data_IF_135160050004
#
_entry.id   IF_135160050004
#
_cell.length_a   1.000
_cell.length_b   1.000
_cell.length_c   1.000
_cell.angle_alpha   90.00
_cell.angle_beta   90.00
_cell.angle_gamma   90.00
#
_symmetry.space_group_name_H-M   'P 1'
#
loop_
_entity.id
_entity.type
_entity.pdbx_description
1 polymer ?
#
# COMPACT_ATOMS: atom_id res chain seq x y z
N UNK A 1 -5.99 -5.32 21.01
CA UNK A 1 -5.78 -5.84 19.86
C UNK A 1 -4.80 -5.62 19.01
N UNK A 2 -3.76 -6.34 18.41
CA UNK A 2 -2.73 -6.51 17.93
C UNK A 2 -2.48 -5.64 17.15
N UNK A 3 -2.34 -3.97 17.00
CA UNK A 3 -1.77 -3.17 16.31
C UNK A 3 -0.16 -3.37 15.76
N UNK A 4 0.00 -4.43 15.86
CA UNK A 4 1.58 -5.13 14.94
C UNK A 4 1.68 -6.36 14.49
N UNK A 5 2.53 -6.24 13.38
CA UNK A 5 2.95 -7.25 12.24
C UNK A 5 4.26 -7.75 12.22
N UNK A 6 4.67 -8.78 11.90
CA UNK A 6 6.15 -9.36 11.46
C UNK A 6 5.50 -9.35 9.89
N UNK A 7 6.66 -8.67 8.78
CA UNK A 7 6.87 -9.52 7.60
C UNK A 7 7.95 -9.54 6.69
N UNK A 8 7.89 -9.81 5.48
CA UNK A 8 9.02 -9.96 4.75
C UNK A 8 9.21 -9.30 3.82
N UNK A 9 10.00 -8.02 3.66
CA UNK A 9 9.81 -7.72 2.48
C UNK A 9 10.58 -8.17 1.29
N UNK A 10 9.69 -8.27 0.00
CA UNK A 10 9.59 -8.58 -1.28
C UNK A 10 10.56 -7.70 -2.16
N UNK A 11 9.74 -7.06 -2.93
CA UNK A 11 10.27 -6.14 -3.73
C UNK A 11 10.17 -4.66 -3.61
N UNK A 12 10.38 -3.50 -4.56
CA UNK A 12 9.67 -2.31 -4.33
C UNK A 12 9.70 -2.13 -5.51
N UNK A 13 8.68 -2.02 -6.27
CA UNK A 13 8.07 -1.38 -7.47
C UNK A 13 7.56 -0.02 -7.43
N UNK A 14 7.61 0.23 -9.03
CA UNK A 14 6.59 1.48 -8.69
C UNK A 14 5.33 1.66 -9.52
N UNK A 15 4.33 2.06 -9.09
CA UNK A 15 3.05 1.97 -9.43
C UNK A 15 2.91 3.11 -9.80
N UNK A 16 1.72 3.28 -11.16
CA UNK A 16 1.65 4.49 -11.99
C UNK A 16 -0.34 4.57 -11.69
N UNK A 17 -0.40 6.02 -11.22
CA UNK A 17 -1.88 6.21 -11.24
C UNK A 17 -2.37 6.23 -12.55
N UNK A 18 -3.60 6.77 -12.11
CA UNK A 18 -4.07 7.05 -13.27
C UNK A 18 -4.15 8.68 -14.00
N UNK A 19 -4.00 9.15 -12.47
CA UNK A 19 -2.99 10.57 -13.17
C UNK A 19 -1.65 10.32 -14.24
N UNK A 20 -1.49 9.61 -14.15
CA UNK A 20 0.07 9.13 -14.55
C UNK A 20 1.34 9.75 -13.29
N UNK A 21 0.61 9.83 -12.35
CA UNK A 21 1.74 9.82 -11.22
C UNK A 21 2.41 8.84 -11.10
N UNK A 22 4.17 9.10 -10.91
CA UNK A 22 4.60 7.22 -10.51
C UNK A 22 4.46 7.83 -8.46
N UNK A 23 4.28 6.08 -8.08
CA UNK A 23 4.46 5.95 -6.56
C UNK A 23 5.22 5.01 -6.24
N UNK A 24 6.39 5.14 -6.02
CA UNK A 24 6.94 3.88 -5.36
C UNK A 24 6.40 3.40 -4.40
N UNK A 25 5.87 2.03 -4.56
CA UNK A 25 5.60 1.05 -3.56
C UNK A 25 6.51 -0.08 -3.25
N UNK A 26 6.29 -0.70 -1.94
CA UNK A 26 6.98 -1.44 -1.72
C UNK A 26 5.82 -2.92 -0.87
N UNK A 27 6.30 -4.18 -1.44
CA UNK A 27 5.87 -5.38 -1.62
C UNK A 27 6.15 -5.83 0.08
N UNK A 28 5.00 -6.23 1.02
CA UNK A 28 5.41 -6.83 2.21
C UNK A 28 4.54 -7.77 2.24
N UNK A 29 5.09 -9.37 2.59
CA UNK A 29 4.12 -10.44 3.08
C UNK A 29 3.91 -10.66 4.30
N UNK A 30 3.11 -10.47 4.55
CA UNK A 30 2.55 -10.64 6.22
C UNK A 30 1.39 -11.33 6.67
N UNK A 31 1.00 -12.13 7.77
CA UNK A 31 0.24 -12.86 7.96
C UNK A 31 -0.62 -12.41 8.60
N UNK A 32 -0.62 -10.93 9.78
CA UNK A 32 -1.37 -10.53 9.87
C UNK A 32 -2.16 -9.21 9.42
N UNK A 33 -2.69 -9.62 8.18
CA UNK A 33 -3.31 -8.63 7.17
C UNK A 33 -4.59 -7.93 7.95
N UNK A 34 -5.17 -8.71 8.50
CA UNK A 34 -6.88 -8.37 9.50
C UNK A 34 -6.05 -6.89 10.38
N UNK A 35 -5.09 -6.66 10.94
CA UNK A 35 -4.75 -5.75 11.43
C UNK A 35 -4.46 -4.44 10.88
N UNK A 36 -4.52 -4.23 9.57
CA UNK A 36 -4.06 -3.34 8.67
C UNK A 36 -5.74 -2.73 7.74
N UNK A 37 -5.63 -1.49 7.42
CA UNK A 37 -6.64 -1.70 6.24
C UNK A 37 -5.87 -0.02 5.26
N UNK A 38 -6.03 -0.08 4.16
CA UNK A 38 -6.12 0.67 3.17
C UNK A 38 -6.16 2.39 3.71
N UNK A 39 -4.79 3.30 3.31
CA UNK A 39 -5.08 4.19 4.47
C UNK A 39 -4.52 4.73 5.64
N UNK A 40 -4.37 3.44 6.57
CA UNK A 40 -3.52 3.67 7.53
C UNK A 40 -2.35 4.26 7.68
N UNK A 41 -1.42 4.75 8.84
CA UNK A 41 -0.10 4.71 8.82
C UNK A 41 0.37 3.98 9.61
N UNK A 42 1.69 3.80 9.08
CA UNK A 42 2.63 2.39 9.99
C UNK A 42 3.64 2.86 9.58
N UNK A 43 4.80 2.69 10.93
CA UNK A 43 5.69 2.62 11.73
C UNK A 43 6.84 1.16 10.59
N UNK A 44 7.32 1.46 10.12
CA UNK A 44 8.43 0.19 9.88
C UNK A 44 9.77 0.11 10.38
N UNK A 45 9.88 -1.02 11.14
CA UNK A 45 10.95 -1.26 11.93
C UNK A 45 11.90 -2.43 10.82
N UNK A 46 13.08 -2.23 10.49
CA UNK A 46 13.69 -3.20 10.09
C UNK A 46 15.41 -2.86 10.24
N UNK A 47 16.44 -3.99 9.94
CA UNK A 47 17.60 -3.87 9.62
C UNK A 47 18.05 -3.59 8.71
N UNK A 48 18.79 -2.04 8.59
CA UNK A 48 19.35 -1.43 7.01
C UNK A 48 20.24 -2.34 6.77
N UNK A 49 20.11 -2.49 4.88
CA UNK A 49 21.44 -3.05 4.01
C UNK A 49 22.70 -2.35 4.55
N UNK A 50 23.67 -3.65 4.74
CA UNK A 50 25.09 -3.03 5.06
C UNK A 50 25.64 -2.59 3.98
N UNK A 51 26.55 -1.79 4.38
CA UNK A 51 27.94 -0.84 3.31
C UNK A 51 28.97 -1.26 3.89
N UNK A 52 29.22 -2.25 4.66
CA UNK A 52 30.84 -2.48 5.23
C UNK A 52 31.37 -1.26 6.16
N UNK A 53 32.52 -1.38 6.16
CA UNK A 53 33.44 -0.24 6.36
C UNK A 53 33.96 0.92 5.49
N UNK A 54 32.93 2.18 5.99
CA UNK A 54 33.25 3.71 5.11
C UNK A 54 33.74 4.53 5.47
N UNK A 55 34.32 5.51 4.44
CA UNK A 55 34.77 6.53 5.57
C UNK A 55 34.22 7.41 5.45
N UNK A 56 34.64 8.85 6.03
CA UNK A 56 33.73 9.80 6.71
C UNK A 56 32.97 9.96 5.44
N UNK A 57 33.58 10.64 4.27
CA UNK A 57 32.30 11.53 3.72
C UNK A 57 31.22 10.83 2.92
N UNK A 58 30.99 9.32 3.07
CA UNK A 58 30.32 8.30 2.35
C UNK A 58 29.41 7.86 3.88
N UNK A 59 30.05 7.78 4.95
CA UNK A 59 29.19 7.89 6.19
C UNK A 59 28.63 8.92 6.84
N UNK A 60 29.46 9.74 6.80
CA UNK A 60 28.56 11.39 7.56
C UNK A 60 28.66 12.76 6.89
N UNK A 61 28.90 12.53 4.98
CA UNK A 61 28.45 13.76 3.99
C UNK A 61 29.88 14.60 4.29
N UNK A 62 30.58 14.40 4.94
CA UNK A 62 32.31 15.21 5.10
C UNK A 62 32.13 16.07 3.68
N UNK A 63 32.75 17.16 3.43
CA UNK A 63 33.06 17.90 1.71
C UNK A 63 33.99 16.94 1.70
N UNK A 64 35.37 16.72 2.59
CA UNK A 64 36.31 16.93 1.98
C UNK A 64 37.64 17.86 2.16
N UNK A 65 38.69 17.76 1.16
CA UNK A 65 39.51 19.07 0.65
C UNK A 65 39.35 18.98 -0.69
N UNK A 66 40.08 20.44 -1.17
CA UNK A 66 39.90 20.87 -2.14
C UNK A 66 40.60 19.39 -3.42
N UNK A 67 40.24 19.58 -4.94
CA UNK A 67 40.93 18.50 -5.82
C UNK A 67 42.32 19.09 -6.11
N UNK A 68 42.25 20.34 -6.37
CA UNK A 68 43.42 21.32 -7.02
C UNK A 68 43.99 22.12 -5.99
N UNK A 69 45.08 22.69 -6.28
CA UNK A 69 45.79 24.15 -5.76
C UNK A 69 46.61 23.07 -4.64
N UNK A 70 47.68 22.30 -5.00
CA UNK A 70 48.78 21.72 -4.12
C UNK A 70 48.20 20.57 -2.92
N UNK A 71 46.92 20.29 -2.80
CA UNK A 71 46.54 19.12 -2.13
C UNK A 71 46.88 18.05 -2.74
N UNK A 72 47.81 17.04 -1.92
CA UNK A 72 48.40 15.98 -2.03
C UNK A 72 47.49 14.80 -1.96
N UNK A 73 47.03 14.10 -0.71
CA UNK A 73 46.30 12.78 -0.73
C UNK A 73 45.42 13.16 0.18
N UNK A 74 44.99 14.34 0.84
CA UNK A 74 43.64 14.80 1.70
C UNK A 74 42.13 15.09 1.46
N UNK A 75 42.41 14.63 0.40
CA UNK A 75 41.17 14.76 -1.11
C UNK A 75 39.89 14.16 -0.29
N UNK A 76 39.90 13.46 0.93
CA UNK A 76 38.51 12.33 1.35
C UNK A 76 39.08 12.51 2.67
N UNK A 77 39.82 13.14 3.05
CA UNK A 77 40.39 13.03 4.84
C UNK A 77 39.38 13.81 5.85
N UNK A 78 39.25 13.37 6.71
CA UNK A 78 38.10 13.98 7.94
C UNK A 78 38.29 15.26 8.41
N UNK A 79 39.61 15.85 7.76
CA UNK A 79 40.03 17.54 8.66
C UNK A 79 41.07 17.09 9.70
N UNK A 80 40.96 17.84 10.59
CA UNK A 80 40.83 18.31 11.77
C UNK A 80 39.64 17.78 12.71
N UNK A 81 40.65 16.44 13.68
CA UNK A 81 39.94 15.62 14.78
C UNK A 81 39.20 16.44 16.13
N UNK A 82 39.72 17.21 16.52
CA UNK A 82 40.11 17.99 17.88
C UNK A 82 40.66 19.28 17.79
N UNK A 83 40.99 19.71 18.98
CA UNK A 83 41.77 20.74 19.79
C UNK A 83 42.82 20.55 20.41
N UNK A 84 43.71 21.43 20.44
CA UNK A 84 45.20 21.27 21.06
C UNK A 84 44.99 21.15 22.84
N UNK A 85 44.98 22.50 23.43
CA UNK A 85 45.48 22.44 24.60
C UNK A 85 44.18 21.71 25.48
N UNK A 86 42.85 22.45 25.12
CA UNK A 86 41.73 21.90 26.00
C UNK A 86 40.81 21.26 24.98
N UNK A 87 40.39 20.15 24.87
CA UNK A 87 40.72 19.05 25.96
C UNK A 87 41.64 18.19 26.13
N UNK A 88 42.46 18.06 25.47
CA UNK A 88 43.88 17.67 25.25
C UNK A 88 43.49 15.51 24.55
N UNK A 89 42.33 15.60 24.36
CA UNK A 89 41.42 14.02 23.47
C UNK A 89 40.60 14.42 22.45
N UNK A 90 40.05 13.47 21.86
CA UNK A 90 39.45 13.79 21.23
C UNK A 90 37.90 13.67 21.75
N UNK A 91 36.70 13.82 21.53
CA UNK A 91 35.53 13.85 22.31
C UNK A 91 35.28 12.30 21.96
N UNK A 92 34.34 11.94 23.01
CA UNK A 92 33.22 10.90 22.28
C UNK A 92 32.30 11.59 21.42
N UNK A 93 32.04 9.95 20.74
CA UNK A 93 30.91 10.50 19.82
C UNK A 93 31.75 11.51 18.28
N UNK A 94 33.03 11.75 18.36
CA UNK A 94 33.35 12.57 17.23
C UNK A 94 32.88 11.82 15.95
N UNK A 95 32.58 12.50 14.93
CA UNK A 95 32.32 11.49 13.68
C UNK A 95 33.59 11.08 12.82
N UNK A 96 33.71 9.73 12.63
CA UNK A 96 35.25 9.26 12.18
C UNK A 96 34.58 7.67 11.19
N UNK A 97 35.38 7.34 10.47
CA UNK A 97 35.38 6.20 9.39
C UNK A 97 34.76 4.62 10.03
N UNK A 98 34.24 4.14 9.87
CA UNK A 98 33.52 2.92 9.93
C UNK A 98 32.70 2.10 9.91
N UNK A 99 31.99 0.81 10.07
CA UNK A 99 30.91 0.18 9.94
C UNK A 99 30.13 1.16 9.93
N UNK A 100 28.75 1.06 8.60
CA UNK A 100 27.85 1.59 8.16
C UNK A 100 26.99 0.34 7.68
N UNK A 101 25.79 0.89 8.16
CA UNK A 101 24.59 0.11 7.42
C UNK A 101 24.33 -1.25 8.86
N UNK A 102 23.42 -1.89 8.05
CA UNK A 102 23.47 -3.36 9.34
C UNK A 102 23.29 -2.82 10.77
N UNK A 103 22.78 -1.43 10.64
CA UNK A 103 21.27 -1.13 12.33
C UNK A 103 19.86 -0.94 11.99
N UNK A 104 19.58 -1.16 13.20
CA UNK A 104 17.65 -0.74 13.42
C UNK A 104 17.67 0.47 13.22
N UNK A 105 16.92 0.56 12.11
CA UNK A 105 15.93 1.84 11.12
C UNK A 105 14.35 1.72 11.16
N UNK A 106 14.02 2.72 12.24
CA UNK A 106 12.50 2.99 11.88
C UNK A 106 12.16 3.93 10.83
N UNK A 107 11.63 3.60 9.94
CA UNK A 107 10.66 5.02 8.98
C UNK A 107 9.23 4.76 9.65
N UNK A 108 8.68 6.17 9.92
CA UNK A 108 7.98 6.62 9.85
C UNK A 108 6.98 7.69 9.33
N UNK A 109 5.68 7.38 8.68
CA UNK A 109 4.29 7.98 8.22
C UNK A 109 4.24 7.40 7.05
N UNK A 110 5.02 5.59 6.93
CA UNK A 110 4.38 4.85 5.20
C UNK A 110 3.06 5.03 5.63
N UNK A 111 2.18 5.38 4.55
CA UNK A 111 0.26 4.61 4.20
C UNK A 111 0.55 3.45 3.38
N UNK A 112 -0.69 2.52 4.67
CA UNK A 112 -0.89 1.62 3.60
C UNK A 112 -1.58 1.61 2.73
N UNK A 113 -1.02 1.44 1.02
CA UNK A 113 -2.10 1.50 0.29
C UNK A 113 -3.25 1.03 -0.44
N UNK A 114 -3.11 -0.75 -0.05
CA UNK A 114 -3.48 -1.56 -0.35
C UNK A 114 -3.33 -2.85 0.13
N UNK A 115 -4.42 -3.87 0.42
CA UNK A 115 -4.19 -5.09 0.93
C UNK A 115 -4.67 -6.55 0.26
N UNK A 116 -3.79 -6.97 -0.17
CA UNK A 116 -3.95 -8.36 -1.04
C UNK A 116 -4.26 -9.82 0.21
N UNK A 117 -5.53 -9.77 0.34
CA UNK A 117 -5.74 -11.40 1.32
C UNK A 117 -5.18 -12.50 0.90
N UNK A 118 -5.52 -12.42 -1.03
CA UNK A 118 -5.42 -13.79 -1.52
C UNK A 118 -3.49 -13.86 -1.47
N UNK A 119 -2.77 -13.30 -1.59
CA UNK A 119 -1.85 -13.12 -2.05
C UNK A 119 -0.69 -13.09 -0.34
N UNK A 120 -1.36 -12.39 0.14
CA UNK A 120 -0.85 -12.11 2.07
C UNK A 120 -0.21 -11.00 1.67
N UNK A 121 -0.06 -10.19 0.95
CA UNK A 121 0.44 -8.92 0.48
C UNK A 121 0.07 -7.58 1.09
N UNK A 122 0.86 -7.07 1.56
CA UNK A 122 0.72 -5.40 2.16
C UNK A 122 1.67 -4.72 1.47
N UNK A 123 0.72 -3.10 0.26
CA UNK A 123 1.10 -3.00 -0.21
C UNK A 123 1.80 -1.16 0.56
N UNK A 124 2.93 -0.86 0.93
CA UNK A 124 2.98 -0.06 1.41
C UNK A 124 4.25 1.56 0.65
N UNK A 125 3.35 2.85 0.77
CA UNK A 125 4.06 3.69 -0.21
C UNK A 125 5.35 3.53 0.38
N UNK A 126 6.38 4.16 -0.55
CA UNK A 126 7.68 4.25 -0.54
C UNK A 126 8.43 3.14 -0.18
N UNK A 127 10.00 3.75 0.93
CA UNK A 127 10.97 2.64 0.45
C UNK A 127 10.91 2.40 2.11
N UNK A 128 11.23 1.00 2.18
CA UNK A 128 11.33 0.12 4.05
C UNK A 128 12.57 0.02 3.82
N UNK A 129 13.24 -0.52 4.95
CA UNK A 129 14.57 -0.29 5.77
C UNK A 129 14.83 -1.87 4.81
N UNK A 130 16.31 -1.81 4.80
CA UNK A 130 16.89 -3.43 4.11
C UNK A 130 17.04 -3.50 2.97
N UNK A 131 17.61 -4.81 2.76
CA UNK A 131 17.32 -5.82 1.45
C UNK A 131 15.96 -6.83 1.23
N UNK A 132 15.62 -7.05 -0.07
CA UNK A 132 15.05 -7.87 -0.12
C UNK A 132 14.76 -9.39 0.59
N UNK A 133 13.89 -9.69 0.95
CA UNK A 133 14.19 -10.92 1.82
C UNK A 133 14.24 -10.52 3.56
N UNK A 134 14.23 -9.09 3.91
CA UNK A 134 14.40 -8.78 5.07
C UNK A 134 13.63 -8.82 6.26
N UNK A 135 13.38 -9.31 7.27
CA UNK A 135 12.47 -9.11 8.32
C UNK A 135 12.31 -7.84 8.64
N UNK A 136 11.00 -7.31 9.04
CA UNK A 136 10.20 -6.09 9.26
C UNK A 136 9.25 -6.63 10.21
N UNK A 137 9.09 -5.21 11.13
CA UNK A 137 8.36 -5.39 12.13
C UNK A 137 7.34 -4.02 11.73
N UNK A 138 5.92 -4.19 11.67
CA UNK A 138 5.42 -3.34 10.83
C UNK A 138 4.55 -2.83 12.05
N UNK A 139 4.05 -1.93 12.85
CA UNK A 139 3.53 -1.12 13.82
C UNK A 139 2.53 -0.67 13.23
N UNK A 140 1.38 -0.26 13.30
CA UNK A 140 0.37 0.89 13.30
C UNK A 140 0.09 1.70 13.96
N UNK A 141 0.10 2.90 14.36
CA UNK A 141 -0.05 3.72 15.01
C UNK A 141 -1.22 5.02 14.96
N UNK A 142 -1.47 4.94 13.87
CA UNK A 142 -2.77 6.31 12.75
C UNK A 142 -3.16 6.03 12.19
N UNK A 143 -4.19 6.74 11.09
CA UNK A 143 -5.29 6.94 10.21
C UNK A 143 -4.89 7.88 9.42
N UNK A 144 -4.41 7.85 8.14
CA UNK A 144 -4.97 8.86 7.17
C UNK A 144 -5.80 9.75 6.88
N UNK A 145 -6.75 10.19 7.20
CA UNK A 145 -8.31 10.61 6.54
C UNK A 145 -8.05 11.39 5.26
N UNK A 146 -7.06 11.62 4.37
CA UNK A 146 -6.75 11.87 3.44
C UNK A 146 -6.70 11.27 2.27
N UNK A 147 -6.79 9.88 2.48
CA UNK A 147 -6.06 9.04 1.58
C UNK A 147 -7.15 8.36 0.91
N UNK A 148 -6.26 8.85 -0.69
CA UNK A 148 -7.07 8.10 -1.56
C UNK A 148 -6.43 6.99 -2.06
N UNK A 149 -7.09 5.72 -2.40
CA UNK A 149 -6.83 4.26 -2.93
C UNK A 149 -6.17 4.69 -4.04
N UNK A 150 -5.29 3.79 -4.44
CA UNK A 150 -4.94 3.59 -6.32
C UNK A 150 -5.72 3.25 -7.39
N UNK A 151 -6.61 2.44 -6.46
CA UNK A 151 -7.44 1.62 -7.43
C UNK A 151 -8.75 2.57 -7.33
N UNK A 152 -8.91 3.64 -7.94
CA UNK A 152 -10.22 4.41 -7.80
C UNK A 152 -11.06 3.61 -9.00
N UNK A 153 -11.52 2.72 -8.27
CA UNK A 153 -12.92 1.94 -8.60
C UNK A 153 -13.72 2.80 -7.84
N UNK A 154 -14.58 4.01 -8.63
CA UNK A 154 -15.48 4.83 -8.18
C UNK A 154 -16.94 4.29 -6.88
N UNK A 155 -16.14 4.62 -5.77
CA UNK A 155 -17.62 4.00 -5.17
C UNK A 155 -18.88 4.86 -5.13
N UNK A 156 -18.64 5.84 -6.33
CA UNK A 156 -19.99 5.72 -6.80
C UNK A 156 -20.23 5.15 -8.10
N UNK A 157 -19.06 4.43 -8.92
CA UNK A 157 -19.32 3.41 -10.01
C UNK A 157 -20.25 2.01 -9.33
N UNK A 158 -19.51 1.08 -7.69
CA UNK A 158 -19.72 0.16 -7.26
C UNK A 158 -21.45 0.23 -6.94
N UNK A 159 -21.40 1.42 -6.42
CA UNK A 159 -23.14 1.96 -5.95
C UNK A 159 -24.02 2.20 -6.93
N UNK A 160 -23.20 2.15 -8.25
CA UNK A 160 -24.45 2.43 -9.51
C UNK A 160 -24.73 1.10 -9.74
N UNK A 161 -23.51 0.57 -9.83
CA UNK A 161 -23.93 -0.43 -9.95
C UNK A 161 -24.61 -1.72 -9.79
N UNK A 162 -24.49 -1.72 -7.87
CA UNK A 162 -24.76 -2.52 -7.54
C UNK A 162 -26.87 -2.04 -7.06
N UNK A 163 -26.96 -0.72 -7.34
CA UNK A 163 -28.35 0.31 -7.44
C UNK A 163 -29.03 -0.52 -8.83
N UNK A 164 -28.16 -0.33 -9.94
CA UNK A 164 -28.87 -0.72 -11.57
C UNK A 164 -28.72 -2.44 -10.87
N UNK A 165 -27.96 -3.48 -10.65
CA UNK A 165 -28.51 -4.62 -10.33
C UNK A 165 -29.60 -5.37 -9.52
N UNK A 166 -30.27 -4.32 -8.34
CA UNK A 166 -30.82 -4.11 -7.78
C UNK A 166 -32.18 -4.17 -8.51
N UNK A 167 -32.37 -3.12 -9.12
CA UNK A 167 -33.46 -2.83 -10.24
C UNK A 167 -33.52 -3.58 -11.10
N UNK A 168 -32.62 -4.02 -12.20
CA UNK A 168 -32.74 -5.38 -12.88
C UNK A 168 -33.07 -6.34 -12.32
N UNK A 169 -32.47 -6.94 -10.98
CA UNK A 169 -33.61 -8.15 -10.05
C UNK A 169 -35.02 -7.82 -9.95
N UNK A 170 -35.34 -6.86 -9.19
CA UNK A 170 -36.35 -6.28 -9.11
C UNK A 170 -37.89 -6.46 -10.47
N UNK A 171 -37.08 -5.01 -11.70
CA UNK A 171 -37.95 -5.73 -12.69
C UNK A 171 -38.03 -7.34 -13.42
N UNK A 172 -36.50 -8.52 -12.98
CA UNK A 172 -37.01 -9.58 -13.16
C UNK A 172 -37.94 -10.02 -12.51
N UNK A 173 -38.07 -10.26 -11.21
CA UNK A 173 -39.09 -10.90 -10.26
C UNK A 173 -40.05 -10.11 -10.58
N UNK A 174 -40.64 -9.19 -10.77
CA UNK A 174 -41.79 -8.33 -11.12
C UNK A 174 -42.56 -9.05 -13.02
N UNK A 175 -41.52 -8.96 -13.54
CA UNK A 175 -41.42 -9.68 -14.96
C UNK A 175 -42.18 -10.97 -14.71
N UNK A 176 -41.76 -11.94 -13.77
CA UNK A 176 -42.16 -13.71 -13.93
C UNK A 176 -42.91 -13.43 -12.80
N UNK A 177 -43.38 -12.68 -11.86
CA UNK A 177 -44.59 -12.26 -11.01
C UNK A 177 -45.99 -12.28 -12.21
N UNK A 178 -45.90 -11.09 -13.09
CA UNK A 178 -46.83 -10.95 -14.30
C UNK A 178 -46.59 -12.22 -15.23
N UNK A 179 -45.40 -12.71 -15.73
CA UNK A 179 -46.22 -13.92 -15.96
C UNK A 179 -46.51 -15.42 -15.42
N UNK A 180 -46.69 -15.15 -13.94
CA UNK A 180 -47.33 -16.22 -13.15
C UNK A 180 -48.16 -15.68 -13.31
N UNK A 181 -49.16 -14.72 -13.26
CA UNK A 181 -50.59 -14.30 -12.94
C UNK A 181 -51.20 -13.97 -14.45
N UNK A 182 -50.12 -14.27 -15.44
CA UNK A 182 -51.09 -14.25 -17.00
C UNK A 182 -51.30 -15.97 -16.97
N UNK A 183 -50.34 -16.60 -16.32
CA UNK A 183 -50.48 -18.12 -16.85
C UNK A 183 -51.42 -18.47 -16.08
N UNK A 184 -52.29 -17.89 -15.08
CA UNK A 184 -53.09 -17.88 -14.11
C UNK A 184 -54.43 -17.47 -15.09
N UNK A 185 -54.43 -16.75 -15.97
CA UNK A 185 -56.36 -16.35 -16.58
C UNK A 185 -56.28 -16.88 -18.20
N UNK A 186 -55.77 -18.18 -18.38
CA UNK A 186 -56.60 -18.64 -19.15
C UNK A 186 -57.09 -19.84 -19.26
N UNK A 187 -58.40 -20.41 -17.46
CA UNK A 187 -58.70 -21.26 -17.95
C UNK A 187 -60.12 -21.18 -17.31
N UNK A 188 -61.05 -19.82 -17.68
CA UNK A 188 -62.21 -19.56 -16.93
C UNK A 188 -62.75 -19.03 -18.66
N UNK A 189 -62.50 -19.11 -19.73
CA UNK A 189 -63.14 -18.28 -20.75
C UNK A 189 -63.65 -18.91 -21.63
N UNK A 190 -63.01 -20.41 -22.01
CA UNK A 190 -63.71 -21.49 -22.84
C UNK A 190 -64.34 -22.69 -22.80
N UNK A 191 -65.50 -21.96 -22.02
CA UNK A 191 -66.67 -22.88 -21.32
C UNK A 191 -68.23 -22.08 -22.11
N UNK A 192 -68.31 -20.89 -22.41
CA UNK A 192 -70.01 -20.39 -22.96
C UNK A 192 -69.82 -20.20 -24.42
N UNK A 193 -69.30 -20.90 -25.74
CA UNK A 193 -69.61 -19.46 -26.85
C UNK A 193 -69.96 -21.70 -27.79
N UNK A 194 -71.20 -22.13 -27.52
CA UNK A 194 -72.13 -23.39 -27.33
C UNK A 194 -73.51 -23.87 -27.43
N UNK A 195 -73.92 -22.45 -27.97
CA UNK A 195 -75.27 -22.69 -28.02
C UNK A 195 -75.84 -21.47 -28.70
N UNK A 196 -75.97 -21.57 -30.17
CA UNK A 196 -77.49 -20.80 -30.76
C UNK A 196 -76.86 -20.95 -32.08
N UNK A 197 -77.55 -21.56 -32.89
CA UNK A 197 -78.17 -21.57 -34.30
C UNK A 197 -78.53 -22.26 -34.80
N UNK A 198 -79.70 -23.37 -34.36
CA UNK A 198 -80.50 -23.72 -35.25
C UNK A 198 -82.34 -23.74 -35.16
N UNK A 199 -82.66 -22.78 -35.22
CA UNK A 199 -83.94 -22.56 -35.45
C UNK A 199 -84.37 -21.44 -36.49
N UNK A 200 -84.96 -22.67 -37.74
CA UNK A 200 -85.72 -21.96 -38.76
C UNK A 200 -85.42 -20.89 -40.23
N UNK A 201 -85.91 -21.29 -41.33
CA UNK A 201 -85.50 -20.17 -41.99
C UNK A 201 -84.61 -20.89 -43.49
#
# INVERSE_FOLDING_TARGET
MENQGVGIKLNTIQKFTQDGRRIPVTEIQTEALEAFQPGDLVKITGWSKGKGFTGVVKRWGFKGGPKTHGQSDRQRAPGSIGQTTTPGRVYKGKKMAGRAGGAKVTITGLTVMDVDNKNKLLLVSGLVPGAKKGKLLIRKYSQNQKFVPLMRVGEKEIKETEEERAERLRKEEEAEEKLKEAEKEPASAEATAGERENAQG
#
